data_IF_352174905911
#
_entry.id   IF_352174905911
#
_cell.length_a   1.000
_cell.length_b   1.000
_cell.length_c   1.000
_cell.angle_alpha   90.00
_cell.angle_beta   90.00
_cell.angle_gamma   90.00
#
_symmetry.space_group_name_H-M   'P 1'
#
loop_
_entity.id
_entity.type
_entity.pdbx_description
1 polymer ?
#
# COMPACT_ATOMS: atom_id res chain seq x y z
N UNK A 1 0.98 -18.79 6.69
CA UNK A 1 1.35 -18.11 5.25
C UNK A 1 -0.29 -17.05 5.09
N UNK A 2 0.00 -15.35 4.14
CA UNK A 2 -0.58 -14.84 4.27
C UNK A 2 -1.07 -14.59 2.68
N UNK A 3 -2.02 -14.34 2.11
CA UNK A 3 -2.48 -14.13 0.62
C UNK A 3 -2.20 -12.71 0.48
N UNK A 4 -1.58 -12.25 -0.56
CA UNK A 4 -1.25 -10.91 -1.31
C UNK A 4 -2.22 -10.69 -2.12
N UNK A 5 -2.71 -8.91 -2.28
CA UNK A 5 -2.84 -8.20 -3.25
C UNK A 5 -2.13 -7.61 -3.61
N UNK A 6 -1.64 -6.97 -5.12
CA UNK A 6 -0.94 -6.58 -5.75
C UNK A 6 -1.72 -5.08 -6.59
N UNK A 7 -1.84 -4.15 -6.05
CA UNK A 7 -2.91 -3.47 -7.20
C UNK A 7 -2.30 -2.82 -7.85
N UNK A 8 -2.63 -2.72 -9.28
CA UNK A 8 -1.32 -2.52 -10.88
C UNK A 8 -2.54 -1.55 -11.84
N UNK A 9 -3.65 -1.60 -11.07
CA UNK A 9 -4.65 -0.69 -11.49
C UNK A 9 -4.22 0.97 -12.48
N UNK A 10 -3.30 1.29 -12.15
CA UNK A 10 -2.62 2.80 -12.38
C UNK A 10 -2.42 2.75 -13.80
N UNK A 11 -3.29 3.47 -14.48
CA UNK A 11 -3.20 3.95 -15.65
C UNK A 11 -2.82 5.78 -15.81
N UNK A 12 -1.85 6.03 -16.44
CA UNK A 12 -1.55 7.67 -16.70
C UNK A 12 -2.41 8.31 -17.28
N UNK A 13 -2.99 9.32 -17.04
CA UNK A 13 -3.97 10.28 -17.90
C UNK A 13 -2.52 10.93 -18.69
N UNK A 14 -2.93 11.80 -19.72
CA UNK A 14 -2.12 13.29 -20.43
C UNK A 14 -1.62 13.88 -20.03
N UNK A 15 -2.13 14.53 -18.81
CA UNK A 15 -1.92 15.55 -17.71
C UNK A 15 -0.99 14.94 -16.53
N UNK A 16 -1.03 13.62 -16.34
CA UNK A 16 0.10 13.31 -14.98
C UNK A 16 1.45 13.24 -15.49
N UNK A 17 2.32 13.28 -14.72
CA UNK A 17 3.50 13.39 -14.73
C UNK A 17 4.17 12.12 -15.15
N UNK A 18 3.38 11.22 -15.23
CA UNK A 18 4.41 9.88 -16.05
C UNK A 18 3.59 9.14 -17.33
N UNK A 19 3.01 10.40 -17.66
CA UNK A 19 1.91 9.61 -18.75
C UNK A 19 3.54 9.29 -20.55
N UNK A 20 4.31 10.76 -20.11
CA UNK A 20 5.01 10.73 -21.51
C UNK A 20 5.74 9.30 -21.70
N UNK A 21 6.21 8.54 -20.50
CA UNK A 21 7.09 7.32 -19.83
C UNK A 21 6.08 5.97 -20.13
N UNK A 22 5.30 6.11 -19.91
CA UNK A 22 3.78 5.25 -20.00
C UNK A 22 2.95 5.16 -21.47
N UNK A 23 2.75 6.05 -22.04
CA UNK A 23 2.12 6.61 -23.51
C UNK A 23 0.33 6.11 -22.69
N UNK A 24 -0.17 5.97 -21.94
CA UNK A 24 -1.28 5.51 -21.47
C UNK A 24 -1.63 4.06 -21.61
N UNK A 25 0.06 3.44 -21.37
CA UNK A 25 -0.33 2.34 -21.09
C UNK A 25 -0.10 2.19 -18.81
N UNK A 26 -0.07 1.12 -18.59
CA UNK A 26 -0.53 0.64 -17.58
C UNK A 26 0.93 1.16 -16.40
N UNK A 27 1.07 1.93 -15.87
CA UNK A 27 2.26 2.41 -15.04
C UNK A 27 2.78 1.05 -14.55
N UNK A 28 2.91 0.17 -13.99
CA UNK A 28 2.88 -0.74 -13.09
C UNK A 28 4.10 -2.01 -13.88
N UNK A 29 3.58 -1.39 -15.54
CA UNK A 29 4.56 -2.05 -16.34
C UNK A 29 5.71 -1.24 -16.69
N UNK A 30 6.05 -0.14 -16.56
CA UNK A 30 6.67 0.92 -16.83
C UNK A 30 8.31 0.23 -16.69
N UNK A 31 9.60 0.09 -17.52
CA UNK A 31 10.50 -0.19 -17.12
C UNK A 31 11.17 0.47 -15.79
N UNK A 32 11.53 -0.07 -15.01
CA UNK A 32 12.92 0.18 -13.80
C UNK A 32 13.88 -1.05 -13.85
N UNK A 33 14.66 -0.16 -14.29
CA UNK A 33 16.23 -1.19 -14.41
C UNK A 33 16.08 -2.50 -15.35
N UNK A 34 15.68 -2.16 -16.51
CA UNK A 34 15.31 -3.55 -17.20
C UNK A 34 14.40 -4.75 -16.89
N UNK A 35 13.74 -4.37 -15.85
CA UNK A 35 12.08 -5.51 -15.70
C UNK A 35 10.86 -4.57 -15.66
N UNK A 36 9.63 -4.86 -15.82
CA UNK A 36 8.31 -4.79 -15.47
C UNK A 36 8.69 -3.89 -14.00
N UNK A 37 7.84 -2.85 -13.52
CA UNK A 37 8.09 -2.43 -12.12
C UNK A 37 7.63 -3.01 -11.24
N UNK A 38 6.38 -3.68 -11.61
CA UNK A 38 5.52 -4.38 -10.51
C UNK A 38 6.58 -5.90 -10.38
N UNK A 39 7.08 -6.29 -11.33
CA UNK A 39 7.91 -7.44 -11.42
C UNK A 39 8.75 -7.82 -9.79
N UNK A 40 9.34 -6.89 -9.83
CA UNK A 40 10.46 -6.43 -8.79
C UNK A 40 9.54 -6.57 -7.21
N UNK A 41 8.07 -6.11 -7.21
CA UNK A 41 7.12 -6.27 -6.25
C UNK A 41 6.67 -7.24 -5.87
N UNK A 42 6.63 -8.29 -7.56
CA UNK A 42 6.69 -10.22 -7.27
C UNK A 42 7.62 -10.81 -6.86
N UNK A 43 8.32 -10.53 -7.43
CA UNK A 43 9.81 -10.91 -6.79
C UNK A 43 10.34 -10.63 -5.85
N UNK A 44 10.01 -9.58 -4.54
CA UNK A 44 9.89 -9.90 -3.22
C UNK A 44 8.95 -10.61 -2.80
N UNK A 45 7.61 -10.54 -2.88
CA UNK A 45 6.70 -11.35 -2.67
C UNK A 45 7.03 -12.76 -2.53
N UNK A 46 7.86 -13.40 -3.90
CA UNK A 46 8.08 -14.43 -4.17
C UNK A 46 8.80 -15.38 -3.25
N UNK A 47 9.94 -14.50 -3.08
CA UNK A 47 11.11 -14.48 -2.00
C UNK A 47 10.47 -14.83 -0.64
N UNK A 48 9.28 -14.07 -0.07
CA UNK A 48 8.81 -14.19 1.38
C UNK A 48 8.41 -15.83 1.62
N UNK A 49 8.81 -16.27 2.61
CA UNK A 49 8.36 -17.94 3.02
C UNK A 49 6.88 -17.63 3.87
N UNK A 50 6.44 -16.32 3.95
CA UNK A 50 5.19 -16.18 4.24
C UNK A 50 4.14 -15.67 4.03
N UNK A 51 4.13 -15.51 2.72
CA UNK A 51 3.28 -15.28 1.61
C UNK A 51 3.23 -16.52 0.45
N UNK A 52 1.51 -16.88 0.61
CA UNK A 52 1.04 -18.36 0.44
C UNK A 52 0.64 -18.07 -1.06
N UNK A 53 -0.43 -16.85 -1.73
CA UNK A 53 -0.69 -16.81 -2.62
C UNK A 53 -0.59 -15.16 -3.05
N UNK A 54 -0.51 -15.07 -4.49
CA UNK A 54 -0.38 -13.62 -5.25
C UNK A 54 -1.56 -13.41 -5.94
N UNK A 55 -2.85 -12.35 -5.74
CA UNK A 55 -3.33 -11.31 -6.60
C UNK A 55 -3.21 -10.57 -7.39
N UNK A 56 -2.94 -9.90 -8.68
CA UNK A 56 -2.56 -9.11 -9.26
C UNK A 56 -4.34 -8.28 -9.73
N UNK A 57 -4.42 -7.07 -9.10
CA UNK A 57 -6.05 -6.70 -9.66
C UNK A 57 -5.17 -5.15 -10.37
N UNK A 58 -5.74 -5.26 -11.78
CA UNK A 58 -5.67 -4.36 -12.94
C UNK A 58 -4.47 -4.34 -13.53
N UNK A 59 -3.99 -5.97 -13.95
CA UNK A 59 -3.21 -6.31 -14.68
C UNK A 59 -3.59 -7.89 -15.83
N UNK A 60 -3.66 -8.72 -16.43
CA UNK A 60 -4.04 -9.57 -17.25
C UNK A 60 -2.81 -10.75 -17.36
N UNK A 61 -3.33 -11.71 -18.19
CA UNK A 61 -2.06 -12.77 -17.62
C UNK A 61 -0.86 -12.23 -19.01
N UNK A 62 -1.49 -11.92 -20.15
CA UNK A 62 -0.73 -10.85 -21.28
C UNK A 62 -0.05 -9.81 -20.85
N UNK A 63 0.60 -9.53 -19.29
CA UNK A 63 1.29 -8.78 -18.91
C UNK A 63 2.72 -9.28 -19.00
N UNK A 64 2.85 -10.71 -19.15
CA UNK A 64 4.08 -11.61 -18.99
C UNK A 64 4.79 -11.32 -17.32
N UNK A 65 4.38 -10.63 -16.43
CA UNK A 65 4.82 -11.03 -14.76
C UNK A 65 4.39 -12.12 -14.64
N UNK A 66 5.26 -12.43 -13.41
CA UNK A 66 5.32 -13.83 -13.26
C UNK A 66 5.76 -14.03 -11.48
N UNK A 67 5.15 -14.67 -10.78
CA UNK A 67 5.41 -14.99 -9.43
C UNK A 67 6.21 -16.56 -9.17
N UNK A 68 7.44 -16.79 -10.01
CA UNK A 68 7.72 -18.16 -9.83
C UNK A 68 7.12 -18.80 -8.56
N UNK A 69 6.88 -20.27 -8.44
CA UNK A 69 6.12 -21.31 -7.43
C UNK A 69 5.87 -20.38 -6.40
N UNK A 70 4.44 -20.08 -7.02
CA UNK A 70 3.58 -19.42 -6.23
C UNK A 70 2.19 -19.03 -7.57
N UNK A 71 1.06 -19.70 -6.58
CA UNK A 71 -0.54 -19.31 -7.31
C UNK A 71 -0.10 -17.52 -7.75
N UNK A 72 -0.29 -17.32 -8.75
CA UNK A 72 -0.31 -15.83 -9.47
C UNK A 72 -2.14 -15.85 -9.77
N UNK A 73 -3.01 -15.14 -10.00
CA UNK A 73 -4.20 -15.23 -10.31
C UNK A 73 -4.18 -13.21 -11.02
N UNK A 74 -5.17 -12.76 -11.62
CA UNK A 74 -5.12 -11.85 -12.27
C UNK A 74 -6.79 -11.50 -11.77
N UNK A 75 -7.17 -10.27 -11.75
CA UNK A 75 -8.11 -9.24 -11.83
C UNK A 75 -8.45 -8.25 -12.65
N UNK A 76 -9.31 -8.09 -13.05
CA UNK A 76 -9.72 -6.78 -14.13
C UNK A 76 -9.73 -5.48 -13.29
N UNK A 77 -9.16 -4.21 -13.38
CA UNK A 77 -9.06 -3.00 -12.96
C UNK A 77 -10.69 -2.82 -12.71
N UNK A 78 -10.70 -2.59 -11.23
CA UNK A 78 -12.08 -1.62 -10.91
C UNK A 78 -12.55 0.06 -10.82
N UNK A 79 -10.93 0.54 -11.35
CA UNK A 79 -11.14 2.20 -11.72
C UNK A 79 -10.48 2.78 -10.65
N UNK A 80 -10.28 2.28 -9.61
CA UNK A 80 -10.26 2.59 -8.26
C UNK A 80 -9.66 1.92 -7.11
N UNK A 81 -9.05 2.35 -6.60
CA UNK A 81 -7.60 1.99 -5.64
C UNK A 81 -8.24 0.74 -4.49
N UNK A 82 -9.05 1.12 -3.90
CA UNK A 82 -10.29 0.51 -2.75
C UNK A 82 -10.65 -0.34 -3.75
N UNK A 83 -11.55 -0.08 -4.77
CA UNK A 83 -12.50 -1.05 -5.38
C UNK A 83 -11.74 -2.62 -5.76
N UNK A 84 -10.21 -1.84 -6.30
CA UNK A 84 -9.43 -2.80 -6.33
C UNK A 84 -8.88 -3.90 -5.47
N UNK A 85 -8.46 -3.37 -4.07
CA UNK A 85 -8.53 -3.78 -2.99
C UNK A 85 -9.94 -4.83 -2.68
N UNK A 86 -10.94 -4.64 -2.68
CA UNK A 86 -11.68 -5.46 -1.87
C UNK A 86 -12.15 -6.27 -3.24
N UNK A 87 -11.90 -6.26 -4.22
CA UNK A 87 -12.02 -7.21 -5.28
C UNK A 87 -11.12 -8.50 -5.44
N UNK A 88 -10.07 -8.01 -4.97
CA UNK A 88 -8.73 -8.95 -4.98
C UNK A 88 -9.26 -9.76 -3.25
N UNK A 89 -9.55 -8.89 -2.18
CA UNK A 89 -9.59 -9.86 -1.25
C UNK A 89 -10.99 -10.26 -0.67
N UNK A 90 -12.29 -10.32 -1.88
CA UNK A 90 -13.00 -11.06 -1.64
C UNK A 90 -13.01 -12.55 -2.76
N UNK A 91 -12.02 -11.92 -3.63
CA UNK A 91 -11.55 -13.05 -4.43
C UNK A 91 -10.74 -14.39 -3.63
N UNK A 92 -9.47 -13.50 -2.83
CA UNK A 92 -8.65 -14.40 -2.06
C UNK A 92 -9.79 -15.26 -0.79
N UNK A 93 -11.01 -14.30 -0.07
CA UNK A 93 -11.82 -14.92 1.24
C UNK A 93 -12.81 -15.97 0.27
N UNK A 94 -12.88 -16.28 -0.85
CA UNK A 94 -13.84 -17.05 -2.11
C UNK A 94 -12.61 -18.25 -1.99
N UNK A 95 -11.52 -18.27 -1.70
CA UNK A 95 -10.31 -18.97 -1.97
C UNK A 95 -9.77 -20.30 -0.64
N UNK A 96 -9.58 -19.01 0.52
CA UNK A 96 -9.74 -19.41 1.84
C UNK A 96 -10.24 -18.63 2.61
N UNK A 97 -11.19 -18.97 3.16
CA UNK A 97 -12.72 -18.31 3.49
C UNK A 97 -12.26 -18.42 5.47
N UNK A 98 -10.85 -18.91 5.64
CA UNK A 98 -10.61 -18.62 7.45
C UNK A 98 -9.12 -18.03 7.28
N UNK A 99 -8.85 -17.40 6.44
CA UNK A 99 -7.47 -16.26 6.06
C UNK A 99 -7.96 -15.61 7.35
N UNK A 100 -7.54 -14.89 8.65
CA UNK A 100 -7.79 -13.36 9.13
C UNK A 100 -7.37 -12.58 8.23
N UNK A 101 -6.42 -12.67 7.80
CA UNK A 101 -5.39 -11.17 6.96
C UNK A 101 -5.28 -11.43 5.37
N UNK A 102 -4.88 -10.53 4.88
CA UNK A 102 -4.99 -10.32 3.76
C UNK A 102 -3.68 -9.36 3.53
N UNK A 103 -2.38 -9.47 3.04
CA UNK A 103 -1.38 -8.72 2.86
C UNK A 103 -1.91 -7.71 1.01
N UNK A 104 -1.45 -6.59 1.13
CA UNK A 104 -1.75 -5.48 0.58
C UNK A 104 -0.65 -4.62 0.06
N UNK A 105 -0.23 -5.24 -1.11
CA UNK A 105 1.14 -3.93 -1.41
C UNK A 105 0.85 -3.09 -2.82
N UNK A 106 1.34 -1.80 -3.09
CA UNK A 106 1.64 -1.24 -4.20
C UNK A 106 2.35 -1.92 -5.44
N UNK A 107 1.91 -1.84 -6.65
CA UNK A 107 2.72 -2.61 -8.24
C UNK A 107 3.91 -1.37 -8.03
N UNK A 108 4.45 0.14 -7.15
CA UNK A 108 5.28 0.94 -8.36
C UNK A 108 6.10 1.04 -6.84
N UNK A 109 6.45 0.43 -5.93
CA UNK A 109 7.52 0.43 -4.57
C UNK A 109 8.76 -0.55 -5.17
N UNK A 110 9.55 -0.64 -6.26
CA UNK A 110 10.25 -1.45 -6.77
C UNK A 110 11.24 -1.86 -6.39
N UNK A 111 12.17 -0.94 -4.59
CA UNK A 111 13.05 -1.09 -3.81
C UNK A 111 12.80 -2.18 -3.25
N UNK A 112 11.37 -2.72 -2.96
CA UNK A 112 11.25 -3.80 -1.86
C UNK A 112 11.84 -5.04 -2.05
N UNK A 113 12.27 -5.37 -0.75
CA UNK A 113 12.65 -6.81 -0.62
C UNK A 113 12.09 -8.07 0.18
N UNK A 114 12.28 -9.27 -0.29
CA UNK A 114 11.55 -10.47 0.76
C UNK A 114 11.57 -10.10 2.02
N UNK A 115 12.74 -9.50 2.40
CA UNK A 115 12.85 -9.06 4.26
C UNK A 115 11.92 -7.84 4.68
N UNK A 116 11.96 -7.20 3.92
CA UNK A 116 10.82 -6.16 4.02
C UNK A 116 9.66 -6.68 4.02
N UNK A 117 9.44 -7.24 3.05
CA UNK A 117 7.70 -8.08 3.28
C UNK A 117 7.74 -8.63 4.79
N UNK A 118 8.28 -9.53 5.21
CA UNK A 118 8.51 -10.68 5.96
C UNK A 118 8.68 -9.97 7.27
N UNK A 119 8.92 -8.47 7.44
CA UNK A 119 9.20 -7.75 8.66
C UNK A 119 7.82 -7.34 8.83
N UNK A 120 6.93 -7.00 7.72
CA UNK A 120 5.70 -5.70 7.88
C UNK A 120 4.40 -7.13 8.19
N UNK A 121 4.83 -8.31 7.22
CA UNK A 121 4.05 -9.75 8.14
C UNK A 121 4.41 -10.07 9.43
N UNK A 122 5.34 -9.87 9.96
CA UNK A 122 5.52 -10.34 11.62
C UNK A 122 5.18 -8.93 12.53
N UNK A 123 5.00 -7.95 11.95
CA UNK A 123 5.17 -6.92 12.84
C UNK A 123 3.51 -6.51 12.91
N UNK A 124 2.60 -7.64 11.96
CA UNK A 124 1.31 -8.02 12.10
C UNK A 124 0.96 -9.22 12.74
N UNK A 125 1.25 -9.37 13.57
CA UNK A 125 0.81 -10.54 14.98
C UNK A 125 -0.51 -10.56 15.60
N UNK A 126 -1.22 -9.39 15.67
CA UNK A 126 -2.51 -9.52 16.41
C UNK A 126 -3.63 -9.47 15.47
N UNK A 127 -3.76 -11.41 15.36
CA UNK A 127 -4.90 -11.74 14.87
C UNK A 127 -6.38 -11.06 14.65
N UNK A 128 -6.82 -10.20 15.56
CA UNK A 128 -8.00 -9.60 15.73
C UNK A 128 -7.77 -8.17 15.55
N UNK A 129 -6.61 -7.16 14.67
CA UNK A 129 -6.21 -6.48 14.50
C UNK A 129 -6.90 -6.40 12.70
N UNK A 130 -8.28 -5.02 12.83
CA UNK A 130 -9.11 -4.84 11.39
C UNK A 130 -7.95 -4.62 10.47
N UNK A 131 -6.78 -3.60 10.41
CA UNK A 131 -5.78 -2.96 9.74
C UNK A 131 -4.57 -2.51 10.67
N UNK A 132 -3.45 -2.67 9.50
CA UNK A 132 -2.20 -2.11 10.00
C UNK A 132 -2.03 -1.26 8.71
N UNK A 133 -1.46 -0.36 9.03
CA UNK A 133 -1.02 0.84 8.46
C UNK A 133 0.87 0.98 8.52
N UNK A 134 1.19 0.76 7.38
CA UNK A 134 3.01 1.18 7.18
C UNK A 134 2.85 2.74 6.98
N UNK A 135 4.22 2.91 7.94
CA UNK A 135 4.64 4.55 8.01
C UNK A 135 5.68 4.77 7.92
N UNK A 136 6.60 5.11 7.54
CA UNK A 136 7.84 5.33 7.24
C UNK A 136 8.59 6.98 8.14
N UNK A 137 9.26 6.56 8.78
CA UNK A 137 9.88 8.34 9.39
C UNK A 137 11.03 8.77 8.64
N UNK A 138 10.52 10.21 8.31
CA UNK A 138 11.33 11.23 7.37
C UNK A 138 12.88 10.83 7.54
N UNK A 139 13.32 10.68 8.76
CA UNK A 139 14.47 10.59 8.93
C UNK A 139 15.07 9.25 7.44
N UNK A 140 14.46 8.13 8.22
CA UNK A 140 14.93 6.56 7.28
C UNK A 140 14.81 7.04 5.81
N UNK A 141 13.57 7.98 5.47
CA UNK A 141 13.28 8.16 4.01
C UNK A 141 14.38 8.98 3.58
N UNK A 142 14.59 10.07 4.31
CA UNK A 142 16.09 10.99 3.76
C UNK A 142 17.11 10.28 3.38
N UNK A 143 17.64 9.35 4.82
CA UNK A 143 18.86 8.72 4.69
C UNK A 143 19.20 8.08 3.47
N UNK A 144 17.90 7.07 3.44
CA UNK A 144 18.24 6.72 1.63
C UNK A 144 17.81 6.82 0.24
N UNK A 145 16.80 7.85 0.44
CA UNK A 145 15.80 8.39 -0.96
C UNK A 145 15.71 10.17 -0.76
N UNK A 146 17.31 10.59 -0.11
CA UNK A 146 17.35 11.98 -0.13
C UNK A 146 16.93 12.89 -1.55
N UNK A 147 15.68 14.13 -1.45
CA UNK A 147 15.12 14.36 -2.58
C UNK A 147 14.29 13.85 -2.85
N UNK A 148 13.61 12.14 -2.32
CA UNK A 148 11.91 11.94 -3.11
C UNK A 148 11.34 12.65 -3.07
N UNK A 149 11.21 13.76 -2.61
CA UNK A 149 9.98 14.70 -2.14
C UNK A 149 8.57 14.21 -2.08
N UNK A 150 8.67 13.20 -0.85
CA UNK A 150 7.54 12.24 -0.01
C UNK A 150 6.99 13.66 0.91
N UNK A 151 5.65 13.03 0.77
CA UNK A 151 4.55 14.02 1.54
C UNK A 151 4.71 13.72 2.99
N UNK A 152 5.23 14.42 3.65
CA UNK A 152 5.22 13.85 5.47
C UNK A 152 4.05 14.64 6.19
N UNK A 153 3.47 13.92 7.06
CA UNK A 153 2.07 14.34 8.05
C UNK A 153 3.21 14.78 9.25
N UNK A 154 3.05 15.91 9.56
CA UNK A 154 3.93 15.73 11.29
C UNK A 154 3.46 15.83 12.22
N UNK A 155 3.58 15.06 12.84
CA UNK A 155 3.10 14.80 14.32
C UNK A 155 4.18 15.18 15.62
N UNK A 156 3.63 15.63 16.84
CA UNK A 156 4.23 16.04 17.68
C UNK A 156 5.48 15.44 17.99
N UNK A 157 5.82 14.01 18.03
CA UNK A 157 6.45 13.06 17.99
C UNK A 157 7.24 12.65 16.43
N UNK A 158 6.93 12.94 15.75
CA UNK A 158 7.36 12.22 14.65
C UNK A 158 6.71 13.04 13.27
N UNK A 159 7.99 13.01 12.19
CA UNK A 159 7.74 13.29 11.15
C UNK A 159 7.43 11.86 10.18
N UNK A 160 6.01 11.35 9.43
CA UNK A 160 6.35 10.31 9.06
C UNK A 160 5.25 10.04 7.70
N UNK A 161 5.64 9.84 6.42
CA UNK A 161 5.08 9.39 5.18
C UNK A 161 4.03 7.83 5.63
N UNK A 162 3.35 8.17 4.79
CA UNK A 162 2.62 6.61 4.39
C UNK A 162 3.15 5.47 3.57
N UNK A 163 3.38 4.60 3.77
CA UNK A 163 4.06 3.34 2.84
C UNK A 163 2.81 2.05 2.28
N UNK A 164 3.54 1.53 1.22
CA UNK A 164 2.46 0.92 0.19
C UNK A 164 2.56 -0.52 0.83
N UNK A 165 2.89 -1.03 1.73
CA UNK A 165 3.00 -2.33 2.06
C UNK A 165 2.06 -2.44 3.66
N UNK A 166 0.73 -2.84 3.41
CA UNK A 166 -0.24 -3.34 4.01
C UNK A 166 -1.06 -3.90 4.75
N UNK A 167 -1.75 -4.60 5.93
CA UNK A 167 -2.51 -5.76 6.27
C UNK A 167 -3.99 -5.31 6.25
N UNK A 168 -4.63 -6.08 5.87
CA UNK A 168 -6.11 -6.03 6.94
C UNK A 168 -6.82 -7.01 6.70
N UNK A 169 -7.68 -7.00 8.02
CA UNK A 169 -8.23 -8.16 8.31
C UNK A 169 -9.25 -8.64 7.17
N UNK A 170 -9.64 -9.51 6.76
CA UNK A 170 -10.53 -10.32 6.26
C UNK A 170 -11.72 -9.86 6.35
N UNK A 171 -11.97 -9.85 7.36
CA UNK A 171 -13.65 -9.42 7.84
C UNK A 171 -14.17 -8.41 7.98
N UNK A 172 -13.03 -6.90 7.95
CA UNK A 172 -13.31 -5.81 7.83
C UNK A 172 -13.49 -5.52 6.23
N UNK A 173 -13.44 -6.18 5.25
CA UNK A 173 -13.32 -6.08 4.10
C UNK A 173 -15.07 -6.95 3.49
N UNK A 174 -15.24 -8.10 4.06
CA UNK A 174 -16.34 -8.98 3.76
C UNK A 174 -17.70 -8.51 4.55
N UNK A 175 -17.28 -7.95 5.80
CA UNK A 175 -18.59 -7.92 7.13
C UNK A 175 -19.66 -7.04 6.52
N UNK A 176 -20.10 -7.10 5.50
CA UNK A 176 -21.64 -7.21 4.82
C UNK A 176 -22.82 -6.75 5.16
N UNK A 177 -22.37 -4.96 5.75
CA UNK A 177 -23.61 -3.97 6.06
C UNK A 177 -23.59 -2.68 5.22
N UNK A 178 -24.45 -2.67 5.04
CA UNK A 178 -24.51 -0.87 4.04
C UNK A 178 -23.55 0.28 5.49
N UNK A 179 -22.68 -0.51 6.93
CA UNK A 179 -22.24 0.05 7.40
C UNK A 179 -20.93 0.07 7.39
N UNK A 180 -20.21 -0.99 6.78
CA UNK A 180 -18.93 -1.99 7.00
C UNK A 180 -17.71 -0.72 7.12
N UNK A 181 -17.15 -0.99 7.72
CA UNK A 181 -15.87 -0.21 7.99
C UNK A 181 -15.01 -0.01 6.74
N UNK A 182 -14.88 -0.48 5.63
CA UNK A 182 -14.68 -0.72 4.10
C UNK A 182 -15.64 0.64 3.44
N UNK A 183 -17.31 0.87 3.37
CA UNK A 183 -17.96 1.62 2.70
C UNK A 183 -17.45 2.86 3.63
N UNK A 184 -17.13 3.06 5.09
CA UNK A 184 -16.87 4.07 6.34
C UNK A 184 -15.75 4.99 5.44
N UNK A 185 -14.74 3.61 5.14
CA UNK A 185 -13.20 4.41 4.46
C UNK A 185 -13.67 5.07 2.83
N UNK A 186 -13.71 4.13 2.22
CA UNK A 186 -14.19 4.77 0.78
C UNK A 186 -15.27 5.83 0.86
N UNK A 187 -16.20 6.18 1.19
CA UNK A 187 -17.09 7.37 1.58
C UNK A 187 -16.38 8.30 1.96
N UNK A 188 -15.64 8.47 3.23
CA UNK A 188 -14.61 8.96 3.65
C UNK A 188 -13.67 9.77 2.16
N UNK A 189 -13.41 8.70 1.74
CA UNK A 189 -12.00 9.23 0.90
C UNK A 189 -12.62 10.21 -0.05
N UNK A 190 -13.61 10.04 -0.48
CA UNK A 190 -14.03 10.79 -1.84
C UNK A 190 -15.00 12.36 -1.49
N UNK A 191 -14.77 12.73 -0.50
CA UNK A 191 -15.09 14.38 0.16
C UNK A 191 -13.78 14.69 1.22
N UNK A 192 -13.11 15.38 0.62
CA UNK A 192 -12.45 16.61 2.11
C UNK A 192 -13.12 16.70 3.26
N UNK A 193 -14.30 17.08 2.82
CA UNK A 193 -14.99 17.29 4.29
C UNK A 193 -15.81 16.13 4.74
N UNK A 194 -15.78 15.43 3.98
CA UNK A 194 -16.20 14.09 4.95
C UNK A 194 -14.65 13.52 5.57
N UNK A 195 -13.69 13.45 4.60
CA UNK A 195 -12.44 13.26 5.84
C UNK A 195 -12.06 13.89 6.89
N UNK A 196 -12.66 14.94 6.83
CA UNK A 196 -11.96 16.08 7.91
C UNK A 196 -13.51 15.84 8.58
N UNK A 197 -14.62 15.44 8.55
CA UNK A 197 -15.96 15.12 9.37
C UNK A 197 -15.48 13.79 10.11
N UNK A 198 -14.52 12.66 9.34
CA UNK A 198 -14.58 11.43 10.23
C UNK A 198 -13.08 11.31 10.94
N UNK A 199 -12.34 12.15 10.30
CA UNK A 199 -11.07 12.34 11.30
C UNK A 199 -11.52 13.73 12.53
N UNK A 200 -12.15 14.28 12.10
CA UNK A 200 -13.27 15.32 13.16
C UNK A 200 -11.88 16.52 13.29
N UNK A 201 -12.80 17.90 14.04
CA UNK A 201 -12.23 19.12 13.55
C UNK A 201 -10.88 19.16 14.84
N UNK A 202 -11.04 18.38 15.90
CA UNK A 202 -10.09 18.64 17.30
C UNK A 202 -8.97 17.93 17.08
N UNK A 203 -8.68 16.20 15.88
CA UNK A 203 -7.98 15.98 15.00
C UNK A 203 -7.38 16.43 14.26
N UNK A 204 -8.00 17.55 13.77
CA UNK A 204 -7.57 18.85 12.33
C UNK A 204 -6.89 19.58 12.81
N UNK A 205 -7.44 19.94 14.14
CA UNK A 205 -6.92 21.43 15.20
C UNK A 205 -5.35 20.68 15.62
N UNK A 206 -5.50 19.22 16.31
CA UNK A 206 -3.96 18.83 16.68
C UNK A 206 -3.39 18.43 15.64
N UNK A 207 -3.54 17.86 14.23
CA UNK A 207 -2.29 17.79 13.42
C UNK A 207 -1.96 18.85 12.66
N UNK A 208 -2.74 20.15 12.64
CA UNK A 208 -2.64 21.73 11.92
C UNK A 208 -1.51 22.48 12.65
N UNK A 209 -1.94 21.86 14.15
CA UNK A 209 -0.56 22.76 15.45
C UNK A 209 0.28 21.39 15.80
N UNK A 210 0.56 20.83 14.67
CA UNK A 210 1.46 19.46 15.40
C UNK A 210 1.80 18.85 16.95
N UNK A 211 0.03 19.18 17.78
CA UNK A 211 0.06 18.51 18.67
C UNK A 211 -0.46 17.16 19.02
N UNK A 212 -0.98 16.72 17.93
CA UNK A 212 -1.10 14.84 17.92
C UNK A 212 0.30 14.30 18.27
N UNK A 213 0.81 13.01 18.94
CA UNK A 213 1.54 12.00 18.71
C UNK A 213 0.68 11.09 17.56
N UNK A 214 1.88 10.12 16.82
CA UNK A 214 1.33 9.15 16.79
C UNK A 214 0.44 8.33 17.12
N UNK A 215 0.46 7.73 18.31
CA UNK A 215 0.04 7.28 18.71
C UNK A 215 -1.24 7.25 19.58
N UNK A 216 -1.46 8.81 19.53
CA UNK A 216 -2.93 9.30 19.90
C UNK A 216 -3.75 9.25 18.33
N UNK A 217 -3.19 9.98 17.63
CA UNK A 217 -3.88 9.57 16.10
C UNK A 217 -4.20 8.18 15.91
N UNK A 218 -3.31 7.50 15.92
CA UNK A 218 -4.05 5.78 15.74
C UNK A 218 -5.19 5.59 16.47
N UNK A 219 -4.86 5.70 17.82
CA UNK A 219 -6.20 5.48 19.05
C UNK A 219 -7.15 6.45 18.38
N UNK A 220 -7.16 7.25 17.81
CA UNK A 220 -8.17 8.30 17.21
C UNK A 220 -9.13 8.24 16.58
N UNK A 221 -8.24 7.93 15.75
CA UNK A 221 -8.62 6.92 14.41
C UNK A 221 -9.50 5.77 14.30
N UNK A 222 -8.47 5.05 14.93
CA UNK A 222 -9.37 4.03 15.33
C UNK A 222 -10.56 3.65 16.25
N UNK A 223 -11.34 4.17 16.87
CA UNK A 223 -12.19 4.84 17.45
C UNK A 223 -13.19 5.20 16.91
N UNK A 224 -12.61 6.49 16.50
CA UNK A 224 -14.04 7.09 15.12
C UNK A 224 -14.57 6.26 14.14
N UNK A 225 -13.57 5.59 13.31
CA UNK A 225 -13.88 4.11 12.65
C UNK A 225 -14.41 2.97 13.59
N UNK A 226 -14.24 2.70 14.63
CA UNK A 226 -14.80 1.73 15.31
C UNK A 226 -13.79 1.06 14.73
N UNK A 227 -12.74 0.68 14.59
CA UNK A 227 -11.75 -0.52 14.33
C UNK A 227 -10.85 -0.77 15.67
N UNK A 228 -10.27 -1.78 14.78
CA UNK A 228 -9.22 -2.34 15.56
C UNK A 228 -7.84 -1.86 14.66
N UNK A 229 -7.48 -0.76 14.79
CA UNK A 229 -6.37 0.18 13.82
C UNK A 229 -5.05 -0.04 14.47
N UNK A 230 -3.63 -0.08 13.65
CA UNK A 230 -2.62 -0.18 14.31
C UNK A 230 -1.63 0.68 13.03
N UNK A 231 -0.31 1.16 14.17
CA UNK A 231 0.43 2.05 13.24
C UNK A 231 1.89 1.11 13.10
N UNK A 232 2.22 0.89 11.71
CA UNK A 232 3.87 0.10 11.70
C UNK A 232 4.86 1.15 11.79
N UNK A 233 5.52 1.55 12.52
CA UNK A 233 6.06 2.08 11.81
C UNK A 233 8.06 1.41 11.30
N UNK A 234 7.55 1.20 10.06
CA UNK A 234 8.64 0.29 8.87
C UNK A 234 10.12 1.15 9.16
N UNK A 235 11.00 0.50 9.30
CA UNK A 235 12.69 1.16 9.52
C UNK A 235 13.34 1.10 7.90
N UNK A 236 12.12 0.75 7.23
CA UNK A 236 13.14 0.31 5.24
C UNK A 236 11.98 1.16 4.64
N UNK A 237 12.98 2.86 4.02
CA UNK A 237 12.59 3.75 2.93
C UNK A 237 11.98 3.24 1.76
N UNK A 238 12.36 2.20 1.31
CA UNK A 238 11.85 1.23 -0.15
C UNK A 238 10.56 1.25 0.01
N UNK A 239 9.60 1.00 1.18
CA UNK A 239 7.85 0.42 1.55
C UNK A 239 7.25 1.97 1.32
N UNK A 240 7.93 3.09 1.35
CA UNK A 240 7.54 4.25 0.81
C UNK A 240 7.95 5.27 -0.21
N UNK A 241 8.72 4.52 -0.70
CA UNK A 241 9.19 5.14 -2.15
C UNK A 241 8.60 4.54 -3.60
N UNK A 242 7.60 5.39 -3.59
CA UNK A 242 6.63 4.85 -4.69
C UNK A 242 6.96 5.75 -5.76
N UNK A 243 6.73 5.09 -6.87
CA UNK A 243 7.18 6.21 -8.60
C UNK A 243 5.97 7.01 -8.66
N UNK A 244 5.94 8.35 -8.33
CA UNK A 244 4.77 8.58 -8.81
C UNK A 244 5.55 10.00 -9.70
N UNK A 245 6.63 10.16 -10.15
CA UNK A 245 7.23 11.43 -10.65
C UNK A 245 8.03 10.84 -11.64
N UNK A 246 8.49 11.67 -12.59
CA UNK A 246 9.93 11.26 -13.17
C UNK A 246 11.19 11.41 -12.71
N UNK A 247 11.34 12.14 -12.46
CA UNK A 247 12.53 11.78 -10.95
C UNK A 247 12.39 10.79 -9.90
N UNK A 248 11.35 11.03 -9.39
CA UNK A 248 11.54 9.40 -8.82
C UNK A 248 11.78 8.01 -9.07
N UNK A 249 11.14 8.09 -10.48
CA UNK A 249 11.40 7.04 -11.19
C UNK A 249 12.88 6.70 -11.71
N UNK A 250 13.74 7.83 -11.78
CA UNK A 250 15.12 8.12 -12.01
C UNK A 250 15.95 7.53 -10.84
N UNK A 251 15.87 7.94 -9.68
CA UNK A 251 16.39 7.98 -8.44
C UNK A 251 16.32 5.98 -8.25
N UNK A 252 15.09 5.57 -8.58
CA UNK A 252 15.05 4.01 -8.12
C UNK A 252 15.57 3.35 -9.26
N UNK A 253 15.01 3.62 -10.37
CA UNK A 253 16.51 2.78 -11.72
C UNK A 253 17.61 2.65 -11.35
N UNK A 254 18.32 3.76 -11.39
CA UNK A 254 20.13 4.25 -10.64
C UNK A 254 20.08 3.77 -9.47
N UNK A 255 19.23 3.57 -8.10
CA UNK A 255 19.05 2.87 -7.24
C UNK A 255 19.88 0.80 -7.66
N UNK A 256 18.43 0.55 -8.47
CA UNK A 256 18.41 -0.83 -8.89
C UNK A 256 19.53 -0.71 -9.33
N UNK A 257 19.77 -0.51 -10.36
CA UNK A 257 21.20 -0.55 -11.07
C UNK A 257 22.70 -1.09 -10.76
N UNK A 258 22.54 -0.51 -9.11
CA UNK A 258 23.68 -0.46 -8.73
C UNK A 258 24.05 -1.74 -7.72
N UNK A 259 22.55 -2.39 -7.51
CA UNK A 259 22.24 -3.22 -6.63
C UNK A 259 22.05 -4.57 -6.94
N UNK A 260 22.14 -4.62 -8.39
CA UNK A 260 21.98 -5.58 -9.27
C UNK A 260 23.08 -6.40 -9.55
#
# INVERSE_FOLDING_TARGET
MMDAIVTAGGIPKPEEPLYPQTMGKSKSLLDVAGKPMIQWVLDALRGSARIGRVVVVGLDETSGVTCENKPLDFLPTRGDMLANIEAGARWLIAQNPLAPHIFVASSDIPAITSAMVDWVLDAANDADCDFYYSVVDRTVMEQRFPGSRRSYVRLKDAEVCGADLNVIGARAIVGGSENSLWQKVVEARKSAFKQAQLVGFDMLWLLLTRGATLEYAEREVSKRLGIKGRVLRCPYAEVGMDVDKPFQLEILTKDLETHR
#
